data_IF_182207928129
#
_entry.id   IF_182207928129
#
_cell.length_a   1.000
_cell.length_b   1.000
_cell.length_c   1.000
_cell.angle_alpha   90.00
_cell.angle_beta   90.00
_cell.angle_gamma   90.00
#
_symmetry.space_group_name_H-M   'P 1'
#
loop_
_entity.id
_entity.type
_entity.pdbx_description
1 polymer ?
#
# COMPACT_ATOMS: atom_id res chain seq x y z
N UNK A 1 12.66 2.85 18.96
CA UNK A 1 12.19 1.92 18.35
C UNK A 1 11.48 2.45 17.23
N UNK A 2 11.96 1.48 15.72
CA UNK A 2 11.32 2.21 14.45
C UNK A 2 9.65 2.36 14.42
N UNK A 3 9.05 3.41 14.21
CA UNK A 3 8.22 3.71 13.61
C UNK A 3 7.42 3.05 12.12
N UNK A 4 6.39 1.96 12.69
CA UNK A 4 6.01 1.66 10.96
C UNK A 4 4.35 2.52 11.08
N UNK A 5 4.36 3.14 9.93
CA UNK A 5 2.86 3.72 9.08
C UNK A 5 2.66 3.74 8.02
N UNK A 6 1.38 3.87 7.55
CA UNK A 6 0.63 3.55 5.97
C UNK A 6 0.63 5.35 6.10
N UNK A 7 1.45 5.51 4.81
CA UNK A 7 0.97 6.65 4.02
C UNK A 7 0.56 6.88 3.15
N UNK A 8 -0.08 7.83 2.66
CA UNK A 8 -1.29 8.03 1.47
C UNK A 8 -0.14 8.54 0.36
N UNK A 9 0.26 7.63 -1.24
CA UNK A 9 1.40 7.84 -1.56
C UNK A 9 0.30 9.07 -3.30
N UNK A 10 -0.88 8.43 -3.33
CA UNK A 10 -1.79 8.69 -4.33
C UNK A 10 -2.91 8.50 -4.11
N UNK A 11 -4.22 9.14 -4.06
CA UNK A 11 -5.49 9.47 -4.79
C UNK A 11 -5.93 8.96 -6.40
N UNK A 12 -6.40 7.97 -6.56
CA UNK A 12 -6.92 7.76 -8.14
C UNK A 12 -8.03 7.67 -8.63
N UNK A 13 -8.64 8.40 -9.47
CA UNK A 13 -9.79 6.84 -10.00
C UNK A 13 -9.01 5.41 -10.55
N UNK A 14 -9.94 4.77 -9.64
CA UNK A 14 -9.99 3.07 -10.41
C UNK A 14 -10.97 2.57 -11.11
N UNK A 15 -10.53 2.57 -12.25
CA UNK A 15 -11.76 1.42 -13.38
C UNK A 15 -11.87 0.49 -13.08
N UNK A 16 -11.17 -0.18 -12.66
CA UNK A 16 -11.89 -1.50 -11.95
C UNK A 16 -13.29 -1.88 -10.52
N UNK A 17 -12.85 -0.72 -9.87
CA UNK A 17 -13.95 -0.56 -8.77
C UNK A 17 -15.02 0.45 -9.31
N UNK A 18 -14.42 1.55 -10.05
CA UNK A 18 -15.69 2.56 -10.46
C UNK A 18 -15.42 3.67 -9.63
N UNK A 19 -14.87 3.81 -8.87
CA UNK A 19 -14.70 5.06 -7.56
C UNK A 19 -12.92 5.55 -7.10
N UNK A 20 -12.60 6.13 -6.83
CA UNK A 20 -11.74 7.05 -6.01
C UNK A 20 -11.14 6.11 -5.08
N UNK A 21 -10.01 5.57 -5.01
CA UNK A 21 -8.93 4.86 -4.17
C UNK A 21 -7.83 5.44 -3.51
N UNK A 22 -7.21 4.99 -2.40
CA UNK A 22 -6.33 5.41 -1.86
C UNK A 22 -5.00 4.01 -2.36
N UNK A 23 -3.75 4.52 -3.11
CA UNK A 23 -2.53 3.89 -2.78
C UNK A 23 -1.68 4.47 -1.81
N UNK A 24 -1.30 3.48 -0.87
CA UNK A 24 -0.75 3.67 0.34
C UNK A 24 0.18 2.70 0.42
N UNK A 25 1.71 3.08 0.81
CA UNK A 25 2.52 2.75 1.14
C UNK A 25 3.07 2.66 2.74
N UNK A 26 3.53 1.43 3.66
CA UNK A 26 4.24 1.34 4.90
C UNK A 26 5.42 1.73 4.59
N UNK A 27 5.91 3.32 5.47
CA UNK A 27 7.02 3.18 5.70
C UNK A 27 7.26 3.30 7.10
N UNK A 28 8.75 3.09 7.25
CA UNK A 28 9.62 2.86 8.32
C UNK A 28 9.95 4.46 8.27
N UNK A 29 9.91 5.20 9.43
CA UNK A 29 10.47 6.07 10.36
C UNK A 29 11.79 5.65 11.01
N UNK A 30 12.72 6.07 10.29
CA UNK A 30 14.81 5.44 11.38
C UNK A 30 14.31 6.06 12.73
N UNK A 31 14.59 5.27 13.35
CA UNK A 31 14.89 5.12 14.83
C UNK A 31 15.28 6.57 15.76
N UNK A 32 14.85 6.91 16.32
CA UNK A 32 15.12 8.82 17.02
C UNK A 32 16.94 8.71 17.38
N UNK A 33 17.25 7.20 17.53
CA UNK A 33 19.04 7.01 17.88
C UNK A 33 19.43 7.00 16.37
N UNK A 34 19.19 6.85 15.43
CA UNK A 34 20.18 6.91 14.30
C UNK A 34 18.95 7.65 12.94
N UNK A 35 18.96 8.45 13.15
CA UNK A 35 18.10 9.16 12.06
C UNK A 35 18.73 9.56 10.75
N UNK A 36 19.66 9.40 10.71
CA UNK A 36 20.22 9.55 8.87
C UNK A 36 19.59 8.88 8.12
N UNK A 37 19.10 7.65 8.58
CA UNK A 37 18.51 6.26 7.29
C UNK A 37 17.32 7.04 6.37
N UNK A 38 17.87 7.05 5.36
CA UNK A 38 15.95 7.55 5.01
C UNK A 38 15.18 6.20 5.04
N UNK A 39 13.94 7.17 5.12
CA UNK A 39 12.46 6.20 5.39
C UNK A 39 12.55 5.03 4.23
N UNK A 40 12.42 3.94 4.86
CA UNK A 40 12.12 2.78 4.30
C UNK A 40 10.67 2.21 3.50
N UNK A 41 10.11 1.94 2.78
CA UNK A 41 8.88 1.62 1.96
C UNK A 41 8.78 0.08 2.59
N UNK A 42 8.11 -0.71 3.25
CA UNK A 42 7.95 -1.73 3.67
C UNK A 42 7.06 -2.91 2.20
N UNK A 43 5.95 -2.15 2.49
CA UNK A 43 4.51 -2.49 1.49
C UNK A 43 4.21 -1.70 0.80
N UNK A 44 3.29 -1.98 -0.32
CA UNK A 44 2.10 -0.78 -0.73
C UNK A 44 0.87 -1.75 -1.07
N UNK A 45 -0.39 -0.56 -0.84
CA UNK A 45 -1.58 -1.40 -0.65
C UNK A 45 -2.84 -0.37 -1.53
N UNK A 46 -3.71 -1.12 -1.89
CA UNK A 46 -4.58 -0.46 -1.95
C UNK A 46 -6.02 -0.06 -0.99
N UNK A 47 -6.80 1.26 -0.84
CA UNK A 47 -7.59 1.09 -0.10
C UNK A 47 -9.06 -0.05 -0.02
N UNK A 48 -9.24 -0.29 -1.48
CA UNK A 48 -10.25 -0.96 -1.90
C UNK A 48 -9.72 -2.50 -1.91
N UNK A 49 -8.43 -3.08 -1.45
CA UNK A 49 -7.90 -4.34 -1.57
C UNK A 49 -8.89 -5.72 -0.72
N UNK A 50 -9.80 -4.96 0.45
CA UNK A 50 -10.16 -6.16 0.61
C UNK A 50 -11.70 -6.58 0.02
N UNK A 51 -12.08 -5.29 -0.64
CA UNK A 51 -13.73 -5.50 -1.27
C UNK A 51 -12.91 -5.77 -2.76
N UNK A 52 -12.16 -5.56 -3.15
CA UNK A 52 -11.33 -6.35 -4.37
C UNK A 52 -11.20 -7.96 -4.41
N UNK A 53 -11.02 -8.59 -2.85
CA UNK A 53 -10.85 -9.90 -3.32
C UNK A 53 -11.96 -10.83 -2.89
N UNK A 54 -13.54 -10.14 -2.43
CA UNK A 54 -14.83 -10.58 -2.91
C UNK A 54 -15.63 -10.73 -3.62
N UNK A 55 -15.20 -10.06 -4.89
CA UNK A 55 -15.67 -9.58 -6.06
C UNK A 55 -15.14 -10.88 -7.13
N UNK A 56 -16.28 -11.10 -8.11
CA UNK A 56 -15.72 -12.24 -8.91
C UNK A 56 -15.15 -11.27 -10.01
N UNK A 57 -14.09 -10.60 -9.64
CA UNK A 57 -13.26 -10.19 -10.73
C UNK A 57 -11.74 -10.39 -10.08
N UNK A 58 -11.09 -11.08 -11.49
CA UNK A 58 -9.13 -10.71 -11.29
C UNK A 58 -8.92 -9.48 -10.48
N UNK A 59 -8.30 -9.86 -9.16
CA UNK A 59 -8.07 -8.64 -8.33
C UNK A 59 -6.79 -8.31 -8.59
N UNK A 60 -6.50 -6.90 -8.97
CA UNK A 60 -5.28 -6.27 -9.23
C UNK A 60 -3.59 -6.52 -8.31
N UNK A 61 -2.54 -6.26 -8.83
CA UNK A 61 -1.43 -6.02 -7.86
C UNK A 61 -1.70 -5.59 -6.46
N UNK A 62 -2.15 -4.44 -6.24
CA UNK A 62 -2.25 -3.90 -4.93
C UNK A 62 -3.68 -4.67 -3.88
N UNK A 63 -3.74 -5.43 -4.52
CA UNK A 63 -4.91 -6.47 -3.51
C UNK A 63 -4.51 -7.05 -2.73
N UNK A 64 -3.08 -7.27 -2.26
CA UNK A 64 -2.21 -7.93 -1.72
C UNK A 64 -2.04 -9.45 -1.61
N UNK A 65 -2.92 -9.91 -2.76
CA UNK A 65 -3.23 -11.53 -2.26
C UNK A 65 -1.98 -12.30 -3.20
N UNK A 66 -0.98 -11.85 -4.18
CA UNK A 66 0.17 -12.63 -4.41
C UNK A 66 1.48 -11.85 -3.13
N UNK A 67 1.52 -12.46 -2.30
CA UNK A 67 2.68 -12.10 -1.41
C UNK A 67 3.84 -11.93 -1.84
N UNK A 68 3.88 -12.64 -3.41
CA UNK A 68 5.65 -12.43 -4.13
C UNK A 68 5.40 -11.19 -5.25
N UNK A 69 4.67 -10.58 -4.87
CA UNK A 69 4.24 -9.99 -6.21
C UNK A 69 4.11 -8.07 -5.01
N UNK A 70 5.02 -7.27 -5.01
CA UNK A 70 4.98 -5.62 -4.52
C UNK A 70 4.59 -5.10 -5.62
N UNK A 71 3.29 -4.29 -5.94
CA UNK A 71 3.19 -3.37 -6.99
C UNK A 71 4.21 -1.93 -6.56
N UNK A 72 4.95 -1.44 -7.74
CA UNK A 72 5.62 -0.41 -7.96
C UNK A 72 5.16 0.71 -8.18
#
# INVERSE_FOLDING_TARGET
MAQKKWRILEVRYCEHVGHEVRLEAQVVDPPEHLPDQPPHILAHRCSNAIECNKIEKMACAYCGTNPNHNPL
#
